data_IF_377540421641
#
_entry.id   IF_377540421641
#
_cell.length_a   1.000
_cell.length_b   1.000
_cell.length_c   1.000
_cell.angle_alpha   90.00
_cell.angle_beta   90.00
_cell.angle_gamma   90.00
#
_symmetry.space_group_name_H-M   'P 1'
#
loop_
_entity.id
_entity.type
_entity.pdbx_description
1 polymer ?
#
# COMPACT_ATOMS: atom_id res chain seq x y z
N UNK A 1 -22.36 -13.16 -25.95
CA UNK A 1 -21.35 -12.78 -25.01
C UNK A 1 -22.16 -11.78 -24.09
N UNK A 2 -21.61 -11.96 -22.66
CA UNK A 2 -21.92 -11.12 -22.00
C UNK A 2 -21.27 -9.78 -21.78
N UNK A 3 -21.77 -8.19 -21.78
CA UNK A 3 -20.87 -7.58 -21.69
C UNK A 3 -20.42 -7.36 -20.43
N UNK A 4 -18.76 -7.21 -20.48
CA UNK A 4 -17.95 -7.26 -18.99
C UNK A 4 -18.47 -5.35 -18.16
N UNK A 5 -19.00 -5.18 -17.45
CA UNK A 5 -19.02 -4.04 -17.02
C UNK A 5 -17.65 -3.68 -16.37
N UNK A 6 -17.21 -2.35 -15.85
CA UNK A 6 -15.72 -1.81 -14.99
C UNK A 6 -16.07 -1.98 -13.79
N UNK A 7 -15.49 -2.42 -12.90
CA UNK A 7 -15.68 -2.17 -11.44
C UNK A 7 -14.34 -1.40 -10.97
N UNK A 8 -14.49 -0.57 -10.97
CA UNK A 8 -13.20 0.69 -10.22
C UNK A 8 -13.07 0.82 -8.40
N UNK A 9 -12.23 1.09 -7.79
CA UNK A 9 -12.35 1.44 -6.32
C UNK A 9 -12.86 2.65 -6.39
N UNK A 10 -13.49 2.87 -5.20
CA UNK A 10 -14.66 4.01 -5.11
C UNK A 10 -13.08 5.60 -4.53
N UNK A 11 -12.08 4.97 -3.74
CA UNK A 11 -11.51 5.55 -3.73
C UNK A 11 -10.09 6.01 -4.75
N UNK A 12 -10.04 7.20 -5.32
CA UNK A 12 -9.38 7.56 -6.89
C UNK A 12 -7.75 7.21 -6.39
N UNK A 13 -7.64 7.33 -5.03
CA UNK A 13 -6.22 7.08 -4.79
C UNK A 13 -5.70 5.61 -5.42
N UNK A 14 -6.89 4.36 -5.05
CA UNK A 14 -6.22 3.55 -5.13
C UNK A 14 -6.39 2.81 -6.66
N UNK A 15 -6.79 4.00 -7.80
CA UNK A 15 -6.90 3.57 -9.56
C UNK A 15 -5.23 3.53 -9.50
N UNK A 16 -4.75 3.93 -9.48
CA UNK A 16 -2.95 3.38 -9.88
C UNK A 16 -2.11 3.90 -8.74
N UNK A 17 -1.19 3.21 -8.22
CA UNK A 17 -0.53 3.36 -7.11
C UNK A 17 0.83 3.36 -8.41
N UNK A 18 1.75 4.64 -7.48
CA UNK A 18 3.30 4.40 -8.03
C UNK A 18 3.73 2.97 -7.48
N UNK A 19 5.20 3.06 -7.67
CA UNK A 19 5.60 2.70 -7.38
C UNK A 19 6.70 3.16 -6.30
N UNK A 20 7.27 2.30 -5.52
CA UNK A 20 8.17 3.24 -4.27
C UNK A 20 9.51 4.02 -4.63
N UNK A 21 9.71 3.71 -5.94
CA UNK A 21 10.44 5.03 -7.04
C UNK A 21 9.93 6.12 -7.18
N UNK A 22 8.45 6.59 -6.76
CA UNK A 22 7.30 7.47 -7.29
C UNK A 22 7.54 7.62 -8.82
N UNK A 23 8.24 7.02 -9.99
CA UNK A 23 8.20 7.50 -11.36
C UNK A 23 7.14 6.65 -11.92
N UNK A 24 7.35 5.00 -11.79
CA UNK A 24 6.44 4.35 -12.66
C UNK A 24 5.23 3.48 -11.77
N UNK A 25 4.62 2.85 -12.81
CA UNK A 25 3.93 1.74 -11.69
C UNK A 25 4.91 0.79 -11.25
N UNK A 26 4.20 0.26 -9.83
CA UNK A 26 4.65 -1.40 -9.46
C UNK A 26 4.77 -2.32 -10.52
N UNK A 27 6.06 -2.86 -10.13
CA UNK A 27 6.70 -3.80 -10.83
C UNK A 27 7.26 -4.81 -10.59
N UNK A 28 7.17 -5.74 -10.54
CA UNK A 28 8.13 -7.14 -9.94
C UNK A 28 9.63 -6.70 -10.74
N UNK A 29 9.63 -6.90 -12.00
CA UNK A 29 11.07 -7.10 -12.81
C UNK A 29 11.74 -5.21 -12.28
N UNK A 30 11.02 -3.63 -12.19
CA UNK A 30 11.43 -3.43 -11.61
C UNK A 30 12.11 -2.75 -10.36
N UNK A 31 11.71 -4.05 -9.16
CA UNK A 31 12.07 -4.39 -7.36
C UNK A 31 10.93 -2.90 -7.03
N UNK A 32 10.07 -2.09 -7.66
CA UNK A 32 9.53 -1.05 -7.11
C UNK A 32 8.43 -1.23 -6.69
N UNK A 33 8.07 -2.56 -6.30
CA UNK A 33 6.94 -3.05 -5.69
C UNK A 33 6.81 -3.49 -4.15
N UNK A 34 5.79 -3.00 -3.39
CA UNK A 34 5.86 -3.77 -2.09
C UNK A 34 4.74 -5.23 -2.14
N UNK A 35 5.35 -6.46 -1.68
CA UNK A 35 4.86 -7.67 -1.98
C UNK A 35 4.07 -7.99 -0.81
N UNK A 36 3.03 -8.21 -0.55
CA UNK A 36 1.55 -8.50 0.59
C UNK A 36 2.07 -9.50 1.27
N UNK A 37 2.85 -10.64 0.45
CA UNK A 37 4.00 -11.64 1.50
C UNK A 37 5.29 -11.39 2.07
N UNK A 38 5.70 -10.13 1.96
CA UNK A 38 7.17 -9.52 2.54
C UNK A 38 7.34 -9.15 3.65
N UNK A 39 8.08 -9.80 4.36
CA UNK A 39 8.47 -9.52 5.75
C UNK A 39 8.45 -8.17 6.29
N UNK A 40 8.26 -7.76 7.32
CA UNK A 40 7.84 -6.81 7.98
C UNK A 40 9.15 -5.51 7.84
N UNK A 41 10.51 -6.19 7.97
CA UNK A 41 11.89 -5.51 7.50
C UNK A 41 12.19 -5.27 6.48
N UNK A 42 11.58 -6.12 5.44
CA UNK A 42 11.73 -5.55 4.13
C UNK A 42 10.54 -4.27 3.54
N UNK A 43 9.14 -4.57 3.88
CA UNK A 43 8.46 -3.74 3.81
C UNK A 43 8.72 -2.25 4.49
N UNK A 44 9.55 -2.12 5.47
CA UNK A 44 10.18 -1.13 6.52
C UNK A 44 11.29 -0.13 5.29
N UNK A 45 12.40 -0.90 5.24
CA UNK A 45 13.07 -0.41 3.84
C UNK A 45 12.81 -0.19 2.85
N UNK A 46 11.71 -0.56 2.15
CA UNK A 46 11.00 -0.41 0.81
C UNK A 46 9.98 1.23 1.22
N UNK A 47 9.51 0.99 2.67
CA UNK A 47 8.81 3.09 2.51
C UNK A 47 9.77 3.63 2.53
N UNK A 48 10.95 3.15 3.60
CA UNK A 48 12.07 4.52 4.20
C UNK A 48 12.87 4.73 3.50
N UNK A 49 12.91 3.91 2.11
CA UNK A 49 13.37 4.32 0.54
C UNK A 49 12.51 4.97 0.07
N UNK A 50 11.47 5.06 -0.12
CA UNK A 50 10.12 5.75 -0.71
C UNK A 50 10.83 7.10 -1.28
N UNK A 51 9.97 7.31 -2.92
CA UNK A 51 10.61 8.85 -3.35
C UNK A 51 9.65 9.66 -2.21
N UNK A 52 10.46 11.02 -1.80
CA UNK A 52 9.61 12.43 -1.40
C UNK A 52 9.60 13.48 -2.26
N UNK A 53 9.39 14.51 -1.58
CA UNK A 53 10.09 15.85 -1.85
C UNK A 53 11.84 15.89 -2.18
N UNK A 54 12.70 15.82 -3.67
CA UNK A 54 13.83 16.50 -3.25
C UNK A 54 14.43 17.92 -3.18
N UNK A 55 13.63 18.77 -2.86
CA UNK A 55 13.22 19.77 -2.52
C UNK A 55 13.71 20.42 -0.92
N UNK A 56 12.94 18.66 -0.34
CA UNK A 56 12.75 19.21 1.34
C UNK A 56 13.80 18.56 2.04
N UNK A 57 15.19 18.95 2.18
CA UNK A 57 16.54 18.83 2.78
C UNK A 57 16.15 18.87 3.94
N UNK A 58 15.96 19.34 4.68
CA UNK A 58 15.97 20.09 6.26
C UNK A 58 14.41 20.26 6.74
N UNK A 59 14.56 19.74 8.05
CA UNK A 59 13.06 19.32 8.20
C UNK A 59 12.05 20.93 8.38
N UNK A 60 12.48 21.90 8.25
CA UNK A 60 12.05 22.91 8.51
C UNK A 60 11.73 23.54 6.82
N UNK A 61 12.52 23.08 5.95
CA UNK A 61 11.98 23.19 4.86
C UNK A 61 10.28 23.25 3.80
N UNK A 62 10.01 23.80 3.71
CA UNK A 62 8.20 23.63 3.21
C UNK A 62 8.91 22.20 2.51
N UNK A 63 7.78 21.09 2.72
CA UNK A 63 7.85 19.76 1.51
C UNK A 63 6.71 20.30 0.42
N UNK A 64 6.38 19.72 -0.02
CA UNK A 64 5.63 19.12 -1.88
C UNK A 64 5.02 17.98 -1.05
N UNK A 65 3.93 17.71 -1.14
CA UNK A 65 3.05 16.11 -1.49
C UNK A 65 2.75 16.13 -2.59
N UNK A 66 2.50 16.84 -3.46
CA UNK A 66 2.34 16.61 -5.02
C UNK A 66 3.27 15.52 -5.68
N UNK A 67 3.26 14.20 -6.18
CA UNK A 67 4.00 13.62 -6.77
C UNK A 67 5.26 13.06 -5.79
N UNK A 68 4.24 13.31 -4.13
CA UNK A 68 5.32 12.62 -3.07
C UNK A 68 4.56 11.20 -3.02
N UNK A 69 5.47 10.51 -3.03
CA UNK A 69 5.04 8.91 -3.10
C UNK A 69 4.52 8.43 -1.82
N UNK A 70 4.97 8.67 -0.42
CA UNK A 70 4.48 8.97 1.16
C UNK A 70 3.21 8.83 0.79
N UNK A 71 2.50 10.44 0.69
CA UNK A 71 1.36 10.86 0.63
C UNK A 71 0.43 10.09 -0.24
N UNK A 72 0.59 9.80 -1.62
CA UNK A 72 -0.06 9.13 -2.19
C UNK A 72 -0.54 7.91 -1.54
N UNK A 73 0.38 7.25 -0.99
CA UNK A 73 -0.03 5.55 -0.18
C UNK A 73 -0.97 6.29 1.25
N UNK A 74 0.07 7.20 1.71
CA UNK A 74 -1.60 7.55 2.91
C UNK A 74 -2.83 7.96 2.56
N UNK A 75 -2.67 8.41 1.27
CA UNK A 75 -4.15 8.81 0.57
C UNK A 75 -5.11 7.59 0.20
N UNK A 76 -3.95 6.32 -0.20
CA UNK A 76 -4.82 5.42 -0.27
C UNK A 76 -5.55 4.73 0.98
N UNK A 77 -4.57 4.55 1.55
CA UNK A 77 -4.52 3.63 3.03
C UNK A 77 -4.55 4.09 4.39
N UNK A 78 -4.71 5.62 4.56
CA UNK A 78 -4.58 5.68 6.00
C UNK A 78 -6.57 6.22 6.32
N UNK A 79 -6.76 5.61 7.67
CA UNK A 79 -7.77 5.50 7.65
C UNK A 79 -8.53 6.39 9.47
N UNK A 80 -8.93 7.26 9.85
CA UNK A 80 -8.80 8.47 10.87
C UNK A 80 -8.19 7.35 12.07
N UNK A 81 -8.94 6.60 12.60
CA UNK A 81 -8.41 5.84 13.34
C UNK A 81 -6.75 5.11 13.72
N UNK A 82 -5.76 5.55 12.26
CA UNK A 82 -4.46 5.15 12.22
C UNK A 82 -4.13 6.44 13.01
N UNK A 83 -4.40 7.45 13.29
CA UNK A 83 -3.67 9.07 13.72
C UNK A 83 -3.80 8.91 15.24
N UNK A 84 -5.23 8.05 15.60
CA UNK A 84 -5.29 7.75 17.34
C UNK A 84 -3.91 7.20 17.60
N UNK A 85 -3.98 5.91 16.97
CA UNK A 85 -3.15 4.91 17.25
C UNK A 85 -1.76 5.28 16.82
N UNK A 86 -1.22 5.86 15.92
CA UNK A 86 0.19 6.11 15.47
C UNK A 86 0.77 7.40 15.61
N UNK A 87 -0.25 8.05 15.54
CA UNK A 87 0.17 9.85 15.49
C UNK A 87 -0.74 10.83 15.99
N UNK A 88 -1.18 10.45 17.16
CA UNK A 88 -2.39 11.51 18.23
C UNK A 88 -1.70 12.61 18.11
N UNK A 89 -0.35 12.89 17.74
CA UNK A 89 -0.39 14.80 17.36
C UNK A 89 -1.03 15.31 16.32
N UNK A 90 -1.70 14.28 15.21
CA UNK A 90 -2.79 15.08 14.23
C UNK A 90 -3.90 14.36 14.27
N UNK A 91 -5.06 15.32 14.21
CA UNK A 91 -6.39 14.88 13.53
C UNK A 91 -6.85 14.28 12.70
N UNK A 92 -6.06 14.24 11.51
CA UNK A 92 -6.26 13.89 10.31
C UNK A 92 -5.21 13.81 9.21
N UNK A 93 -5.09 13.28 8.21
CA UNK A 93 -4.63 13.48 7.12
C UNK A 93 -3.80 14.99 6.64
N UNK A 94 -5.22 16.16 6.60
CA UNK A 94 -4.83 17.39 5.66
C UNK A 94 -3.74 18.22 7.09
N UNK A 95 -4.21 17.84 8.15
CA UNK A 95 -3.42 18.48 8.88
C UNK A 95 -2.01 17.92 9.45
N UNK A 96 -1.85 16.54 9.16
CA UNK A 96 -0.10 16.32 8.53
C UNK A 96 0.46 16.66 7.27
N UNK A 97 -0.24 17.27 6.48
CA UNK A 97 -0.26 17.47 5.23
C UNK A 97 0.02 18.85 5.28
N UNK A 98 -0.79 19.38 5.41
CA UNK A 98 -0.40 20.81 6.05
C UNK A 98 1.32 21.57 6.55
N UNK A 99 1.21 20.66 7.99
CA UNK A 99 2.61 20.71 8.59
C UNK A 99 3.40 20.64 7.39
N UNK A 100 3.35 19.56 6.53
CA UNK A 100 4.64 19.30 5.83
C UNK A 100 4.71 20.04 5.10
N UNK A 101 3.74 20.99 4.10
CA UNK A 101 3.88 21.96 3.27
C UNK A 101 4.50 23.05 4.02
N UNK A 102 4.11 23.20 5.27
CA UNK A 102 4.67 24.73 5.91
C UNK A 102 6.02 24.69 6.54
N UNK A 103 6.52 23.02 6.53
CA UNK A 103 8.08 22.94 7.24
C UNK A 103 7.73 22.32 8.90
N UNK A 104 8.39 21.81 8.94
CA UNK A 104 8.93 21.35 10.62
C UNK A 104 8.61 19.96 10.73
N UNK A 105 7.95 19.58 9.73
CA UNK A 105 7.80 17.82 9.33
C UNK A 105 8.86 16.83 8.63
N UNK A 106 9.81 16.04 9.36
CA UNK A 106 10.55 15.51 8.39
C UNK A 106 10.08 14.24 8.03
N UNK A 107 10.89 14.04 6.69
CA UNK A 107 10.21 12.52 5.51
C UNK A 107 10.11 11.22 6.40
N UNK A 108 11.07 11.10 7.99
CA UNK A 108 11.13 9.99 8.56
C UNK A 108 10.19 9.77 9.26
N UNK A 109 9.08 10.49 10.06
CA UNK A 109 8.26 10.70 10.88
C UNK A 109 7.05 10.09 9.91
N UNK A 110 6.80 10.86 8.50
CA UNK A 110 5.74 10.41 7.72
C UNK A 110 5.87 9.20 7.48
N UNK A 111 6.78 8.65 6.99
CA UNK A 111 7.33 7.53 6.65
C UNK A 111 7.28 6.49 7.69
N UNK A 112 7.72 6.87 8.93
CA UNK A 112 7.15 5.44 9.66
C UNK A 112 5.87 5.54 9.84
N UNK A 113 5.03 6.48 9.94
CA UNK A 113 3.75 6.38 10.23
C UNK A 113 2.78 5.57 9.05
N UNK A 114 3.23 6.00 8.05
CA UNK A 114 3.11 5.16 6.99
C UNK A 114 3.54 2.97 7.11
N UNK A 115 4.77 3.12 7.17
CA UNK A 115 4.86 2.12 7.94
C UNK A 115 4.06 1.30 8.95
N UNK A 116 3.76 2.07 9.83
CA UNK A 116 2.64 1.35 11.20
C UNK A 116 1.56 0.60 10.01
N UNK A 117 1.09 1.97 9.14
CA UNK A 117 -0.39 1.42 8.50
C UNK A 117 -0.57 0.12 7.83
N UNK A 118 0.97 0.25 6.70
CA UNK A 118 1.10 -1.00 6.13
C UNK A 118 1.13 -2.39 6.74
N UNK A 119 2.16 -2.28 8.18
CA UNK A 119 2.61 -3.46 8.66
C UNK A 119 0.81 -3.87 8.90
N UNK A 120 -0.06 -3.18 9.74
CA UNK A 120 -1.07 -3.42 10.33
C UNK A 120 -2.16 -3.90 9.01
N UNK A 121 -2.52 -3.80 7.88
CA UNK A 121 -2.65 -3.83 7.12
C UNK A 121 -2.54 -5.46 6.23
N UNK A 122 -0.82 -5.06 5.80
CA UNK A 122 -0.01 -6.53 5.58
C UNK A 122 -0.19 -8.16 6.82
N UNK A 123 -0.05 -7.85 8.08
CA UNK A 123 0.08 -8.38 8.93
C UNK A 123 -0.63 -9.81 8.57
N UNK A 124 -2.16 -9.77 8.87
CA UNK A 124 -3.68 -10.66 8.67
C UNK A 124 -3.18 -11.53 7.22
N UNK A 125 -2.86 -10.83 6.50
CA UNK A 125 -2.20 -11.24 4.85
C UNK A 125 -1.43 -12.31 5.34
N UNK A 126 -0.31 -11.84 5.77
CA UNK A 126 0.91 -12.32 5.80
C UNK A 126 0.67 -13.82 6.75
N UNK A 127 0.34 -13.70 7.82
CA UNK A 127 -0.76 -14.67 8.87
C UNK A 127 -1.21 -15.96 7.93
N UNK A 128 -2.21 -15.80 7.09
CA UNK A 128 -3.12 -16.21 6.71
C UNK A 128 -2.48 -17.34 5.56
N UNK A 129 -1.46 -16.57 4.82
CA UNK A 129 -0.48 -17.01 4.08
C UNK A 129 0.47 -18.20 4.50
N UNK A 130 0.57 -17.63 5.91
CA UNK A 130 1.32 -18.87 6.57
C UNK A 130 0.87 -20.45 7.27
N UNK A 131 -0.36 -19.65 7.44
CA UNK A 131 -1.96 -20.82 7.85
C UNK A 131 -2.02 -21.84 6.33
N UNK A 132 -1.84 -21.35 5.09
CA UNK A 132 -2.16 -22.09 4.00
C UNK A 132 -0.95 -23.07 3.72
N UNK A 133 0.09 -22.28 3.89
CA UNK A 133 1.28 -22.51 3.43
C UNK A 133 1.92 -24.19 4.41
N UNK A 134 1.08 -24.37 5.32
CA UNK A 134 1.24 -25.33 6.02
C UNK A 134 0.54 -26.54 5.24
N UNK A 135 -0.33 -26.59 4.71
CA UNK A 135 -0.79 -27.59 4.21
C UNK A 135 -0.90 -27.54 2.45
N UNK A 136 -0.07 -27.86 1.48
CA UNK A 136 0.36 -27.69 0.46
C UNK A 136 -0.49 -28.48 -0.28
N UNK A 137 -1.36 -29.90 -0.34
CA UNK A 137 -2.57 -30.89 -0.87
C UNK A 137 -3.66 -30.43 -1.02
N UNK A 138 -3.76 -29.56 0.55
CA UNK A 138 -5.75 -28.78 0.49
C UNK A 138 -5.36 -27.45 -0.59
N UNK A 139 -4.30 -26.76 -0.95
CA UNK A 139 -4.19 -26.24 -2.05
C UNK A 139 -4.25 -26.22 -2.98
N UNK A 140 -3.79 -27.53 -3.60
CA UNK A 140 -3.98 -27.86 -4.94
C UNK A 140 -5.60 -28.73 -4.93
N UNK A 141 -5.85 -29.66 -4.10
CA UNK A 141 -7.68 -29.60 -3.80
C UNK A 141 -8.89 -28.51 -4.34
N UNK A 142 -8.17 -27.51 -3.46
CA UNK A 142 -8.64 -25.61 -3.70
C UNK A 142 -8.80 -25.59 -4.94
N UNK A 143 -7.60 -25.59 -5.95
CA UNK A 143 -7.16 -25.14 -7.02
C UNK A 143 -8.11 -26.12 -8.11
N UNK A 144 -8.17 -27.30 -7.69
CA UNK A 144 -9.09 -28.09 -8.48
C UNK A 144 -10.20 -28.04 -8.69
N UNK A 145 -10.79 -28.03 -7.92
CA UNK A 145 -12.28 -27.27 -7.14
C UNK A 145 -12.66 -26.09 -8.10
N UNK A 146 -12.07 -25.43 -7.88
CA UNK A 146 -11.91 -23.93 -8.50
C UNK A 146 -11.38 -23.70 -10.48
N UNK A 147 -11.37 -25.23 -10.69
CA UNK A 147 -10.99 -24.86 -11.92
C UNK A 147 -11.96 -25.64 -12.29
N UNK A 148 -13.00 -26.95 -11.70
CA UNK A 148 -14.07 -27.29 -12.26
C UNK A 148 -15.09 -26.24 -12.11
N UNK A 149 -15.72 -25.29 -11.49
CA UNK A 149 -16.29 -24.02 -11.25
C UNK A 149 -15.81 -23.45 -12.66
N UNK A 150 -14.82 -22.73 -13.08
CA UNK A 150 -14.34 -21.92 -13.90
C UNK A 150 -14.58 -22.61 -15.28
N UNK A 151 -14.39 -24.03 -15.63
CA UNK A 151 -14.69 -25.00 -16.67
C UNK A 151 -16.28 -25.43 -16.94
N UNK A 152 -17.44 -25.23 -15.71
CA UNK A 152 -18.42 -24.97 -15.75
C UNK A 152 -18.85 -23.76 -16.59
N UNK A 153 -18.48 -22.67 -15.64
CA UNK A 153 -18.81 -21.15 -16.06
C UNK A 153 -18.28 -21.17 -17.78
N UNK A 154 -17.52 -21.56 -18.05
CA UNK A 154 -17.09 -21.13 -18.89
C UNK A 154 -17.68 -22.16 -20.78
N UNK A 155 -18.12 -23.18 -20.17
CA UNK A 155 -18.97 -24.41 -20.90
C UNK A 155 -20.29 -23.53 -21.62
N UNK A 156 -20.70 -23.05 -20.23
CA UNK A 156 -22.30 -21.66 -21.07
C UNK A 156 -22.16 -21.13 -21.72
N UNK A 157 -20.70 -20.67 -22.16
CA UNK A 157 -20.76 -19.02 -22.83
C UNK A 157 -20.02 -19.25 -24.29
#
# INVERSE_FOLDING_TARGET
>A
MVEPEILLPDNAACLRLPGTDGKAKMSKSLGNCIYLSEEPEEIQKKIMSMYTDPGHLRVQDPGKIEGNTVFTYLDAFCLPEHFERYLPDYPNLAELKAHYQRGGLGDVKVKRFLNSIMQEILEPIRNRRKEFSKDIPAIYDMLQQGCEVARAAAAET
#
